data_IF_534812795512
#
_entry.id   IF_534812795512
#
_cell.length_a   1.000
_cell.length_b   1.000
_cell.length_c   1.000
_cell.angle_alpha   90.00
_cell.angle_beta   90.00
_cell.angle_gamma   90.00
#
_symmetry.space_group_name_H-M   'P 1'
#
loop_
_entity.id
_entity.type
_entity.pdbx_description
1 polymer ?
#
# COMPACT_ATOMS: atom_id res chain seq x y z
N UNK A 1 -10.56 -64.48 10.80
CA UNK A 1 -10.57 -64.03 9.62
C UNK A 1 -10.10 -62.71 9.73
N UNK A 2 -8.77 -62.28 9.39
CA UNK A 2 -7.79 -61.36 9.57
C UNK A 2 -7.88 -60.70 8.60
N UNK A 3 -8.34 -59.34 8.52
CA UNK A 3 -8.26 -58.47 7.74
C UNK A 3 -6.80 -57.57 7.26
N UNK A 4 -5.96 -57.73 6.24
CA UNK A 4 -5.06 -57.03 5.96
C UNK A 4 -4.68 -55.81 5.33
N UNK A 5 -4.75 -54.85 6.68
CA UNK A 5 -4.42 -53.62 5.97
C UNK A 5 -3.48 -53.30 5.33
N UNK A 6 -3.13 -52.55 4.57
CA UNK A 6 -1.99 -52.49 3.67
C UNK A 6 -0.75 -51.38 4.31
N UNK A 7 0.47 -51.19 3.52
CA UNK A 7 1.38 -50.48 4.17
C UNK A 7 1.44 -48.79 4.05
N UNK A 8 1.77 -48.32 5.26
CA UNK A 8 1.68 -46.52 5.24
C UNK A 8 2.89 -46.66 4.43
N UNK A 9 2.58 -45.19 3.11
CA UNK A 9 3.66 -45.04 1.96
C UNK A 9 3.87 -43.72 2.65
N UNK A 10 5.35 -44.01 3.04
CA UNK A 10 6.12 -43.02 3.90
C UNK A 10 6.25 -41.45 3.21
N UNK A 11 5.76 -40.67 3.70
CA UNK A 11 5.88 -39.70 3.42
C UNK A 11 7.41 -38.92 3.32
N UNK A 12 8.01 -39.20 1.64
CA UNK A 12 9.16 -38.32 1.56
C UNK A 12 9.40 -37.02 1.66
N UNK A 13 9.96 -36.86 2.78
CA UNK A 13 10.47 -35.27 2.99
C UNK A 13 10.80 -34.77 1.78
N UNK A 14 10.20 -33.98 1.73
CA UNK A 14 11.23 -32.54 0.05
C UNK A 14 12.18 -32.30 0.98
N UNK A 15 12.84 -32.58 0.00
CA UNK A 15 14.81 -31.35 0.34
C UNK A 15 13.98 -29.88 0.65
N UNK A 16 15.09 -29.54 1.72
CA UNK A 16 14.97 -27.89 1.78
C UNK A 16 15.58 -27.17 0.42
N UNK A 17 14.15 -26.41 0.52
CA UNK A 17 14.08 -25.71 -0.93
C UNK A 17 15.82 -24.94 -0.88
N UNK A 18 16.26 -24.73 -1.89
CA UNK A 18 17.89 -23.49 -1.42
C UNK A 18 17.09 -22.01 -1.20
N UNK A 19 17.81 -21.69 -0.73
CA UNK A 19 17.50 -20.27 0.16
C UNK A 19 18.18 -19.54 -1.22
N UNK A 20 17.33 -18.25 -1.95
CA UNK A 20 17.17 -17.93 -2.92
C UNK A 20 17.90 -16.54 -2.73
N UNK A 21 18.94 -16.31 -2.39
CA UNK A 21 19.86 -15.06 -2.10
C UNK A 21 19.55 -14.17 -3.59
N UNK A 22 19.13 -13.49 -3.95
CA UNK A 22 18.73 -12.26 -4.38
C UNK A 22 20.19 -11.53 -4.63
N UNK A 23 20.70 -11.41 -5.81
CA UNK A 23 21.75 -10.55 -5.85
C UNK A 23 21.19 -9.76 -6.39
N UNK A 24 21.41 -8.60 -5.59
CA UNK A 24 20.82 -7.04 -6.49
C UNK A 24 22.05 -7.09 -7.26
N UNK A 25 22.04 -6.74 -7.95
CA UNK A 25 23.01 -6.10 -9.50
C UNK A 25 23.39 -4.93 -8.70
N UNK A 26 24.53 -4.86 -8.64
CA UNK A 26 25.23 -3.63 -8.54
C UNK A 26 25.37 -2.39 -9.54
N UNK A 27 24.69 -3.27 -10.27
CA UNK A 27 24.84 -1.76 -11.77
C UNK A 27 24.05 -0.36 -11.59
N UNK A 28 23.60 -0.67 -10.24
CA UNK A 28 23.21 1.06 -10.45
C UNK A 28 23.73 1.51 -9.55
N UNK A 29 24.57 2.64 -10.05
CA UNK A 29 25.54 3.86 -9.02
C UNK A 29 24.29 4.39 -8.31
N UNK A 30 24.66 4.32 -7.02
CA UNK A 30 23.99 4.80 -5.84
C UNK A 30 23.78 6.50 -5.72
N UNK A 31 22.87 6.87 -6.11
CA UNK A 31 22.73 8.27 -5.96
C UNK A 31 23.54 9.32 -4.86
N UNK A 32 24.56 9.80 -5.16
CA UNK A 32 25.19 11.03 -5.26
C UNK A 32 24.91 11.94 -4.21
N UNK A 33 25.72 12.18 -2.91
CA UNK A 33 25.01 13.56 -2.01
C UNK A 33 25.60 14.24 -2.77
N UNK A 34 25.60 15.95 -2.86
CA UNK A 34 26.05 16.70 -3.46
C UNK A 34 27.36 17.07 -3.59
N UNK A 35 28.14 16.17 -2.72
CA UNK A 35 29.29 16.22 -2.00
C UNK A 35 30.14 15.25 -2.86
N UNK A 36 29.23 14.32 -3.41
CA UNK A 36 29.68 13.61 -4.68
C UNK A 36 30.11 11.89 -3.37
N UNK A 37 30.05 11.54 -2.25
CA UNK A 37 29.61 10.53 -1.34
C UNK A 37 28.74 9.41 -1.72
N UNK A 38 28.75 8.19 -2.18
CA UNK A 38 27.65 7.45 -1.93
C UNK A 38 26.71 7.68 -0.80
N UNK A 39 25.35 7.41 -0.90
CA UNK A 39 24.21 7.61 0.31
C UNK A 39 24.84 5.94 0.41
N UNK A 40 25.26 6.18 2.10
CA UNK A 40 25.18 4.35 2.46
C UNK A 40 23.74 4.52 2.93
N UNK A 41 23.40 3.18 2.86
CA UNK A 41 22.30 2.54 3.13
C UNK A 41 22.28 2.00 4.54
N UNK A 42 23.09 3.01 5.67
CA UNK A 42 23.77 2.39 6.68
C UNK A 42 23.04 4.44 7.48
N UNK A 43 22.97 4.94 7.25
CA UNK A 43 22.24 6.06 8.26
C UNK A 43 21.64 5.45 8.91
N UNK A 44 21.58 5.18 10.40
CA UNK A 44 20.39 4.88 11.18
C UNK A 44 19.63 6.33 11.43
N UNK A 45 18.68 6.85 10.33
CA UNK A 45 17.91 7.75 10.33
C UNK A 45 17.17 7.49 12.06
N UNK A 46 17.45 8.57 12.90
CA UNK A 46 17.10 8.59 14.37
C UNK A 46 15.82 9.69 14.01
N UNK A 47 14.61 9.03 13.69
CA UNK A 47 13.77 9.72 14.19
C UNK A 47 13.68 10.61 15.64
N UNK A 48 13.15 12.00 15.22
CA UNK A 48 12.86 12.85 16.42
C UNK A 48 12.13 12.25 17.31
N UNK A 49 12.06 12.67 18.75
CA UNK A 49 10.68 12.77 19.57
C UNK A 49 9.45 12.97 19.36
N UNK A 50 9.39 14.25 18.11
CA UNK A 50 8.15 14.64 17.85
C UNK A 50 7.58 13.89 16.70
N UNK A 51 8.18 13.37 15.71
CA UNK A 51 7.97 12.35 14.99
C UNK A 51 7.69 11.10 15.16
N UNK A 52 8.11 10.31 16.57
CA UNK A 52 7.37 9.35 16.77
C UNK A 52 6.31 9.50 17.28
N UNK A 53 5.83 10.50 18.17
CA UNK A 53 4.49 11.33 18.74
C UNK A 53 3.55 11.30 17.56
N UNK A 54 4.27 11.94 16.19
CA UNK A 54 3.40 12.08 15.35
C UNK A 54 3.05 10.60 14.47
N UNK A 55 3.85 9.82 14.54
CA UNK A 55 3.83 8.42 13.85
C UNK A 55 2.89 7.80 14.71
N UNK A 56 2.81 8.05 16.38
CA UNK A 56 2.04 7.07 16.80
C UNK A 56 0.50 7.38 17.24
N UNK A 57 0.39 8.77 16.81
CA UNK A 57 -0.65 9.67 16.66
C UNK A 57 -1.57 9.12 15.20
N UNK A 58 -0.94 9.52 14.45
CA UNK A 58 -1.46 8.63 12.94
C UNK A 58 -1.85 6.82 12.78
N UNK A 59 -1.21 6.21 13.97
CA UNK A 59 -1.34 4.50 14.35
C UNK A 59 -2.67 4.50 15.06
N UNK A 60 -3.05 5.36 15.92
CA UNK A 60 -3.84 5.35 16.72
C UNK A 60 -5.48 5.89 16.46
N UNK A 61 -4.62 6.85 15.30
CA UNK A 61 -6.09 7.62 14.89
C UNK A 61 -6.36 6.55 13.54
N UNK A 62 -5.41 5.64 12.79
CA UNK A 62 -6.08 4.88 11.92
C UNK A 62 -7.12 3.96 12.66
N UNK A 63 -6.70 3.25 13.70
CA UNK A 63 -7.33 2.16 14.68
C UNK A 63 -8.55 2.99 14.89
N UNK A 64 -8.85 3.98 15.59
CA UNK A 64 -9.99 4.49 16.26
C UNK A 64 -10.92 4.83 15.01
N UNK A 65 -10.61 5.41 13.74
CA UNK A 65 -11.16 5.92 12.52
C UNK A 65 -12.02 3.70 12.23
N UNK A 66 -11.14 3.03 11.81
CA UNK A 66 -11.77 1.89 11.39
C UNK A 66 -12.64 1.17 12.67
N UNK A 67 -12.33 1.50 14.02
CA UNK A 67 -13.42 0.72 14.93
C UNK A 67 -14.50 1.17 14.78
N UNK A 68 -14.55 2.48 14.54
CA UNK A 68 -15.75 3.58 14.50
C UNK A 68 -16.35 3.52 13.51
N UNK A 69 -15.88 2.88 12.10
CA UNK A 69 -16.28 2.61 10.53
C UNK A 69 -17.21 0.90 11.10
N UNK A 70 -16.56 0.48 12.16
CA UNK A 70 -17.38 -1.05 12.70
C UNK A 70 -18.60 -0.71 13.06
N UNK A 71 -18.26 -0.25 13.84
CA UNK A 71 -19.22 0.40 15.22
C UNK A 71 -21.22 0.86 14.41
N UNK A 72 -20.51 1.71 13.11
CA UNK A 72 -21.17 2.26 12.50
C UNK A 72 -22.10 1.73 11.51
N UNK A 73 -21.07 0.66 10.99
CA UNK A 73 -21.59 -0.78 10.23
C UNK A 73 -22.28 -1.51 10.62
N UNK A 74 -21.96 -1.80 12.13
CA UNK A 74 -23.13 -2.59 12.75
C UNK A 74 -24.41 -1.80 12.89
N UNK A 75 -24.13 -0.39 13.39
CA UNK A 75 -25.58 0.11 13.15
C UNK A 75 -26.32 0.80 11.59
N UNK A 76 -26.03 -0.28 10.58
CA UNK A 76 -26.47 0.07 9.28
C UNK A 76 -26.49 1.33 8.68
N UNK A 77 -25.45 2.04 9.27
CA UNK A 77 -25.31 3.65 8.93
C UNK A 77 -24.11 3.77 7.74
N UNK A 78 -23.23 2.73 7.63
CA UNK A 78 -22.80 2.46 6.54
C UNK A 78 -22.66 1.52 5.57
N UNK A 79 -22.48 2.11 3.95
CA UNK A 79 -23.02 1.63 2.91
C UNK A 79 -22.11 0.32 2.74
N UNK A 80 -22.22 -0.24 2.07
CA UNK A 80 -21.28 -1.31 1.38
C UNK A 80 -20.38 -2.05 2.85
N UNK A 81 -19.05 -2.66 2.43
CA UNK A 81 -18.79 -3.84 3.24
C UNK A 81 -17.63 -2.59 3.84
N UNK A 82 -16.99 -2.83 5.16
CA UNK A 82 -15.78 -2.17 5.77
C UNK A 82 -14.60 -2.87 5.59
N UNK A 83 -13.23 -2.74 5.24
CA UNK A 83 -12.03 -3.64 5.44
C UNK A 83 -11.24 -2.56 6.41
N UNK A 84 -10.65 -3.55 7.29
CA UNK A 84 -9.74 -2.89 8.23
C UNK A 84 -8.09 -3.16 8.26
N UNK A 85 -7.62 -2.41 8.48
CA UNK A 85 -5.67 -2.53 8.59
C UNK A 85 -5.48 -3.23 9.67
N UNK A 86 -6.39 -3.27 10.47
CA UNK A 86 -6.04 -4.28 11.92
C UNK A 86 -4.59 -5.46 11.82
N UNK A 87 -3.60 -4.46 12.82
CA UNK A 87 -2.02 -5.08 12.67
C UNK A 87 -1.32 -4.93 11.41
N UNK A 88 -2.38 -4.07 10.41
CA UNK A 88 -1.10 -3.54 9.42
C UNK A 88 -1.17 -2.52 9.45
N UNK A 89 -1.30 -1.28 10.32
CA UNK A 89 -2.05 0.03 10.19
C UNK A 89 0.05 0.49 10.12
N UNK A 90 0.53 -0.07 11.00
CA UNK A 90 2.35 0.42 10.91
C UNK A 90 2.97 0.63 8.95
N UNK A 91 2.40 -0.19 8.44
CA UNK A 91 3.09 -0.42 6.90
C UNK A 91 2.70 0.92 6.11
N UNK A 92 1.44 0.97 6.32
CA UNK A 92 0.59 2.12 5.78
C UNK A 92 0.95 3.54 5.80
N UNK A 93 1.30 3.73 7.72
CA UNK A 93 1.45 4.43 7.97
C UNK A 93 2.99 5.19 8.08
N UNK A 94 3.80 3.95 8.15
CA UNK A 94 4.59 4.34 7.84
C UNK A 94 5.61 4.71 6.61
N UNK A 95 5.27 4.15 6.02
CA UNK A 95 5.61 4.55 4.28
C UNK A 95 5.16 5.66 4.35
N UNK A 96 4.19 5.86 4.28
CA UNK A 96 3.52 6.89 3.53
C UNK A 96 3.82 8.31 4.53
N UNK A 97 4.13 8.16 5.66
CA UNK A 97 5.41 9.14 6.36
C UNK A 97 6.29 9.53 5.70
N UNK A 98 7.06 8.32 5.06
CA UNK A 98 8.08 9.09 4.92
C UNK A 98 8.45 10.28 3.48
N UNK A 99 7.07 10.28 2.70
CA UNK A 99 7.01 11.07 1.97
C UNK A 99 7.02 12.28 2.10
N UNK A 100 7.15 13.11 0.60
CA UNK A 100 7.38 14.63 0.85
C UNK A 100 5.62 14.95 0.33
N UNK A 101 5.00 15.69 0.82
CA UNK A 101 3.62 16.16 0.08
C UNK A 101 2.91 16.65 -1.07
N UNK A 102 4.23 16.66 -1.97
CA UNK A 102 4.10 16.69 -3.12
C UNK A 102 4.45 14.96 -3.65
N UNK A 103 4.56 14.16 -3.06
CA UNK A 103 4.60 12.55 -3.51
C UNK A 103 3.35 12.28 -3.97
N UNK A 104 3.32 11.03 -4.42
CA UNK A 104 1.72 10.42 -4.91
C UNK A 104 1.74 9.05 -3.79
N UNK A 105 0.40 9.13 -3.66
CA UNK A 105 -0.27 7.62 -3.00
C UNK A 105 -1.24 6.95 -3.88
N UNK A 106 -0.72 5.12 -4.17
CA UNK A 106 -1.98 4.71 -4.11
C UNK A 106 -2.35 3.81 -3.29
N UNK A 107 -3.58 3.71 -2.13
CA UNK A 107 -3.82 2.84 -1.64
C UNK A 107 -4.48 1.64 -1.85
N UNK A 108 -4.35 0.58 -1.31
CA UNK A 108 -5.29 -0.34 -1.32
C UNK A 108 -6.43 0.20 -0.35
N UNK A 109 -7.58 -0.78 0.14
CA UNK A 109 -8.65 -0.43 0.96
C UNK A 109 -8.29 -0.81 2.36
N UNK A 110 -6.96 -1.07 2.53
CA UNK A 110 -7.00 -1.71 4.22
C UNK A 110 -5.85 -0.58 4.42
N UNK A 111 -5.70 0.81 3.40
CA UNK A 111 -4.76 1.37 3.90
C UNK A 111 -4.87 3.13 4.11
N UNK A 112 -5.72 2.78 4.93
CA UNK A 112 -6.69 4.21 5.53
C UNK A 112 -5.31 4.93 6.31
N UNK A 113 -4.33 4.20 6.72
CA UNK A 113 -3.94 4.77 7.97
C UNK A 113 -2.40 5.91 6.65
N UNK A 114 -2.60 5.61 4.95
CA UNK A 114 -1.67 6.08 4.56
C UNK A 114 -2.29 7.42 3.77
N UNK A 115 -3.66 7.07 3.51
CA UNK A 115 -4.89 8.06 3.12
C UNK A 115 -4.69 8.96 4.41
N UNK A 116 -4.93 9.26 5.76
CA UNK A 116 -4.78 9.83 7.01
C UNK A 116 -3.84 10.77 7.27
N UNK A 117 -2.66 9.93 6.69
CA UNK A 117 -0.98 10.93 6.69
C UNK A 117 -0.84 11.87 5.25
N UNK A 118 -1.22 11.50 4.19
CA UNK A 118 -1.41 12.41 2.79
C UNK A 118 -2.67 13.38 3.41
N UNK A 119 -3.20 13.79 4.61
CA UNK A 119 -3.95 14.84 5.37
C UNK A 119 -5.57 15.04 4.89
N UNK A 120 -6.09 13.78 4.65
CA UNK A 120 -7.72 13.08 4.29
C UNK A 120 -8.24 13.25 5.93
N UNK A 121 -9.10 13.82 6.13
CA UNK A 121 -9.66 14.25 7.41
C UNK A 121 -10.38 13.01 7.92
N UNK A 122 -10.71 12.11 9.27
CA UNK A 122 -11.44 11.28 9.95
C UNK A 122 -12.85 11.44 9.22
N UNK A 123 -13.44 13.33 8.94
CA UNK A 123 -14.63 14.12 8.79
C UNK A 123 -14.87 13.35 7.14
N UNK A 124 -14.13 13.57 6.51
CA UNK A 124 -14.17 12.94 4.81
C UNK A 124 -14.44 11.03 4.76
N UNK A 125 -13.41 10.76 5.44
CA UNK A 125 -13.73 9.66 5.24
C UNK A 125 -14.84 8.89 6.00
N UNK A 126 -15.61 9.57 7.29
CA UNK A 126 -16.48 8.88 7.67
C UNK A 126 -18.27 8.96 6.75
N UNK A 127 -17.50 10.72 5.97
CA UNK A 127 -18.52 11.13 4.95
C UNK A 127 -18.88 9.79 3.59
N UNK A 128 -17.43 10.13 3.23
CA UNK A 128 -17.27 9.07 2.04
C UNK A 128 -17.81 7.51 2.34
N UNK A 129 -17.86 6.85 3.37
CA UNK A 129 -18.45 5.12 3.85
C UNK A 129 -19.82 5.64 4.74
N UNK A 130 -20.59 6.71 5.01
CA UNK A 130 -21.93 7.13 4.80
C UNK A 130 -22.59 8.04 3.59
N UNK A 131 -22.02 7.76 2.82
CA UNK A 131 -22.44 7.72 1.41
C UNK A 131 -23.13 9.22 1.58
N UNK A 132 -22.81 10.31 2.07
CA UNK A 132 -23.55 11.66 2.41
C UNK A 132 -22.90 12.55 0.91
N UNK A 133 -23.85 13.45 0.68
CA UNK A 133 -23.88 14.51 -0.47
C UNK A 133 -23.02 15.24 -0.36
N UNK A 134 -22.39 15.58 1.05
CA UNK A 134 -21.07 16.83 0.69
C UNK A 134 -19.86 15.77 1.29
N UNK A 135 -20.01 14.46 1.01
CA UNK A 135 -18.74 13.63 1.07
C UNK A 135 -17.41 13.81 -0.43
N UNK A 136 -16.55 13.43 -0.09
CA UNK A 136 -15.65 13.31 -1.38
C UNK A 136 -16.43 12.99 -2.42
N UNK A 137 -16.81 11.64 -2.59
CA UNK A 137 -17.33 11.18 -3.72
C UNK A 137 -19.31 12.02 -4.52
N UNK A 138 -19.31 12.72 -3.39
CA UNK A 138 -20.62 13.11 -3.35
C UNK A 138 -21.88 12.12 -2.92
N UNK A 139 -21.40 10.97 -2.41
CA UNK A 139 -21.94 10.01 -2.41
C UNK A 139 -22.83 8.83 -3.36
N UNK A 140 -21.79 8.77 -4.24
CA UNK A 140 -21.66 8.34 -5.42
C UNK A 140 -21.12 6.91 -5.83
N UNK A 141 -19.96 6.99 -4.77
CA UNK A 141 -18.80 5.78 -4.39
C UNK A 141 -19.11 5.81 -2.67
N UNK A 142 -17.98 4.61 -2.65
CA UNK A 142 -17.64 4.20 -0.98
C UNK A 142 -16.41 4.10 -0.55
N UNK A 143 -16.58 3.53 0.80
CA UNK A 143 -15.33 3.04 0.65
C UNK A 143 -14.18 4.02 0.46
N UNK A 144 -13.57 3.79 0.45
CA UNK A 144 -12.21 5.10 0.24
C UNK A 144 -11.76 4.70 -1.55
N UNK A 145 -13.08 4.69 -2.30
CA UNK A 145 -13.32 4.75 -3.44
C UNK A 145 -12.87 6.25 -3.84
N UNK A 146 -12.43 7.33 -3.79
CA UNK A 146 -12.04 8.89 -3.64
C UNK A 146 -10.27 8.87 -3.94
N UNK A 147 -10.25 10.50 -4.75
CA UNK A 147 -9.43 10.58 -4.69
C UNK A 147 -9.10 12.28 -4.02
N UNK A 148 -7.47 12.65 -3.86
CA UNK A 148 -7.39 14.32 -4.00
C UNK A 148 -6.22 14.68 -4.41
N UNK A 149 -5.88 14.68 -5.47
CA UNK A 149 -5.19 15.30 -6.45
C UNK A 149 -4.33 16.65 -5.90
N UNK A 150 -4.49 17.10 -4.92
CA UNK A 150 -4.36 18.07 -4.35
C UNK A 150 -2.92 17.92 -3.05
N UNK A 151 -3.86 16.63 -2.69
CA UNK A 151 -2.81 16.27 -1.40
C UNK A 151 -1.82 14.75 -2.00
N UNK A 152 -1.85 14.23 -3.67
CA UNK A 152 -1.50 13.27 -4.05
C UNK A 152 -1.71 12.18 -3.82
N UNK A 153 -3.12 11.58 -3.25
CA UNK A 153 -3.83 11.01 -3.29
C UNK A 153 -5.16 10.68 -4.22
N UNK A 154 -4.08 9.84 -4.98
CA UNK A 154 -5.30 9.01 -5.97
C UNK A 154 -5.87 7.28 -5.46
N UNK A 155 -6.95 7.69 -5.95
CA UNK A 155 -7.67 6.54 -5.39
C UNK A 155 -7.98 5.42 -5.75
N UNK A 156 -8.12 3.95 -4.83
CA UNK A 156 -8.06 3.30 -5.08
C UNK A 156 -9.57 2.63 -6.13
N UNK A 157 -9.63 1.24 -7.14
CA UNK A 157 -10.23 0.98 -7.40
C UNK A 157 -10.39 -0.35 -7.21
N UNK A 158 -11.53 -1.32 -7.72
CA UNK A 158 -11.87 -2.61 -7.47
C UNK A 158 -10.77 -3.51 -8.18
N UNK A 159 -10.51 -3.05 -9.15
CA UNK A 159 -9.51 -3.71 -10.02
C UNK A 159 -7.95 -3.76 -9.37
N UNK A 160 -8.13 -4.80 -9.01
CA UNK A 160 -6.53 -5.21 -7.76
C UNK A 160 -5.18 -5.26 -9.18
N UNK A 161 -4.25 -4.52 -8.89
CA UNK A 161 -3.19 -4.19 -9.54
C UNK A 161 -3.46 -2.88 -10.91
N UNK A 162 -4.27 -2.65 -10.99
CA UNK A 162 -4.07 -1.46 -11.98
C UNK A 162 -4.08 -0.16 -12.02
N UNK A 163 -3.54 0.19 -10.70
CA UNK A 163 -3.24 1.08 -10.06
C UNK A 163 -1.38 1.33 -10.15
N UNK A 164 -0.81 -0.18 -10.62
CA UNK A 164 0.48 -0.13 -10.79
C UNK A 164 0.81 0.95 -12.20
N UNK A 165 0.09 0.55 -13.13
CA UNK A 165 0.22 0.99 -14.65
C UNK A 165 -0.58 2.54 -14.52
N UNK A 166 -1.43 2.55 -13.73
CA UNK A 166 -1.77 3.78 -13.75
C UNK A 166 -0.84 5.11 -13.32
N UNK A 167 -0.15 4.23 -11.95
CA UNK A 167 1.02 5.40 -11.40
C UNK A 167 2.43 5.37 -11.91
N UNK A 168 2.63 4.38 -12.78
CA UNK A 168 3.64 4.72 -13.63
C UNK A 168 3.33 5.48 -15.07
N UNK A 169 1.72 6.19 -15.69
CA UNK A 169 1.47 6.77 -16.44
C UNK A 169 2.00 8.34 -16.11
N UNK A 170 1.12 8.34 -14.41
CA UNK A 170 1.25 9.90 -13.72
C UNK A 170 2.91 10.40 -13.44
N UNK A 171 3.87 9.19 -12.92
CA UNK A 171 5.75 9.31 -13.10
C UNK A 171 6.09 9.65 -14.63
N UNK A 172 5.35 9.16 -15.56
CA UNK A 172 6.09 9.52 -17.02
C UNK A 172 5.60 10.68 -17.11
N UNK A 173 4.27 11.03 -16.99
CA UNK A 173 3.63 12.66 -17.18
C UNK A 173 4.44 13.47 -16.53
N UNK A 174 4.74 13.38 -15.23
CA UNK A 174 5.93 14.37 -14.48
C UNK A 174 7.05 14.09 -14.86
N UNK A 175 7.88 13.32 -15.77
CA UNK A 175 9.16 13.70 -16.07
C UNK A 175 9.00 13.84 -17.26
N UNK A 176 7.97 13.58 -18.08
CA UNK A 176 7.55 14.60 -19.52
C UNK A 176 7.62 16.40 -19.01
N UNK A 177 7.07 16.48 -17.84
CA UNK A 177 6.69 18.09 -17.25
C UNK A 177 8.16 18.52 -16.48
N UNK A 178 8.96 18.01 -16.68
CA UNK A 178 10.50 17.45 -15.79
C UNK A 178 9.83 18.50 -14.08
N UNK A 179 8.80 17.47 -13.27
CA UNK A 179 7.78 17.55 -12.22
C UNK A 179 9.24 16.75 -11.48
N UNK A 180 9.62 16.62 -10.37
CA UNK A 180 10.13 15.35 -9.57
C UNK A 180 9.66 14.93 -8.50
N UNK A 181 8.80 14.20 -8.29
CA UNK A 181 8.37 13.48 -7.46
C UNK A 181 8.26 11.74 -7.09
N UNK A 182 7.81 11.30 -5.79
CA UNK A 182 7.47 9.85 -6.06
C UNK A 182 6.48 9.13 -6.08
N UNK A 183 6.30 8.07 -6.42
CA UNK A 183 4.89 7.70 -5.76
C UNK A 183 5.23 6.27 -5.23
N UNK A 184 4.20 6.09 -4.13
CA UNK A 184 3.95 4.66 -3.68
C UNK A 184 2.57 4.05 -4.14
N UNK A 185 2.53 2.89 -4.58
CA UNK A 185 1.38 2.16 -4.65
C UNK A 185 1.76 0.53 -3.83
N UNK A 186 -0.09 0.58 -2.91
CA UNK A 186 0.19 -0.54 -2.23
C UNK A 186 -1.00 -1.25 -2.87
N UNK A 187 -0.22 -2.57 -2.79
CA UNK A 187 -0.89 -4.07 -3.35
C UNK A 187 -0.89 -5.34 -2.88
N UNK A 188 -2.04 -5.98 -2.44
CA UNK A 188 -2.50 -7.22 -1.24
C UNK A 188 -1.04 -8.73 -2.43
N UNK A 189 -0.77 -9.39 -1.95
CA UNK A 189 -0.22 -10.64 -2.55
C UNK A 189 -1.29 -11.53 -3.45
N UNK A 190 -2.58 -11.21 -3.55
CA UNK A 190 -3.66 -11.92 -4.06
C UNK A 190 -3.30 -10.91 -5.70
N UNK A 191 -3.32 -9.69 -5.20
CA UNK A 191 -3.41 -8.81 -6.60
C UNK A 191 -2.10 -8.54 -7.11
N UNK A 192 -0.85 -9.18 -6.76
CA UNK A 192 0.57 -9.20 -7.21
C UNK A 192 0.26 -10.69 -8.96
N UNK A 193 -0.78 -11.45 -8.73
CA UNK A 193 -0.94 -12.26 -9.58
C UNK A 193 -1.50 -11.75 -10.73
N UNK A 194 -1.61 -10.75 -10.71
CA UNK A 194 -2.53 -9.94 -12.00
C UNK A 194 -2.05 -9.68 -13.53
N UNK A 195 -2.19 -9.15 -14.46
CA UNK A 195 -1.39 -9.13 -15.58
C UNK A 195 -1.15 -7.63 -15.50
N UNK A 196 -1.81 -7.16 -15.28
CA UNK A 196 -1.53 -5.64 -15.30
C UNK A 196 -0.11 -4.98 -14.34
N UNK A 197 -0.29 -5.70 -13.00
CA UNK A 197 0.59 -5.51 -12.28
C UNK A 197 2.17 -5.88 -12.52
N UNK A 198 2.35 -7.11 -13.46
CA UNK A 198 3.33 -7.02 -13.84
C UNK A 198 3.73 -6.38 -15.33
N UNK A 199 2.90 -6.06 -16.03
CA UNK A 199 3.37 -4.53 -16.82
C UNK A 199 3.32 -3.56 -16.53
N UNK A 200 2.75 -3.14 -15.64
CA UNK A 200 3.14 -1.52 -14.80
C UNK A 200 4.54 -1.94 -14.40
N UNK A 201 4.64 -2.60 -13.81
CA UNK A 201 6.02 -2.82 -12.82
C UNK A 201 7.32 -2.71 -13.64
N UNK A 202 7.15 -3.30 -14.64
CA UNK A 202 7.91 -4.11 -15.66
C UNK A 202 8.29 -2.53 -16.56
N UNK A 203 7.13 -1.65 -17.06
CA UNK A 203 7.21 -0.74 -17.94
C UNK A 203 7.79 0.48 -16.51
N UNK A 204 7.37 0.57 -15.64
CA UNK A 204 8.31 1.05 -14.41
C UNK A 204 9.56 1.25 -14.63
N UNK A 205 9.95 0.19 -14.46
CA UNK A 205 11.82 -0.27 -14.29
C UNK A 205 12.66 0.23 -15.47
N UNK A 206 11.72 -0.65 -16.39
CA UNK A 206 12.42 -0.01 -18.20
C UNK A 206 12.21 1.21 -18.09
N UNK A 207 11.42 2.39 -18.14
CA UNK A 207 11.44 3.78 -17.88
C UNK A 207 12.13 4.09 -17.01
N UNK A 208 12.52 3.95 -15.60
CA UNK A 208 13.58 4.10 -14.35
C UNK A 208 12.41 5.08 -14.03
N UNK A 209 11.46 4.79 -13.64
CA UNK A 209 10.63 5.64 -13.18
C UNK A 209 10.23 5.29 -11.49
N UNK A 210 10.30 6.48 -10.79
CA UNK A 210 10.76 6.65 -9.38
C UNK A 210 9.45 6.17 -8.86
N UNK A 211 8.60 4.65 -9.14
CA UNK A 211 7.74 4.14 -8.42
C UNK A 211 8.14 3.13 -7.33
N UNK A 212 7.59 3.10 -6.10
CA UNK A 212 8.01 2.24 -5.19
C UNK A 212 6.55 1.49 -4.95
N UNK A 213 6.90 0.60 -4.51
CA UNK A 213 5.84 -0.64 -4.60
C UNK A 213 5.42 -1.44 -3.34
N UNK A 214 4.79 -1.10 -2.38
CA UNK A 214 4.69 -1.83 -0.81
C UNK A 214 3.90 -3.04 -1.18
N UNK A 215 4.25 -4.08 -1.29
CA UNK A 215 3.41 -5.65 -1.23
C UNK A 215 3.33 -6.18 0.13
N UNK A 216 1.90 -6.31 0.42
CA UNK A 216 1.39 -6.45 1.96
C UNK A 216 0.97 -7.65 1.72
N UNK A 217 1.87 -8.58 1.91
CA UNK A 217 2.09 -10.29 2.25
C UNK A 217 1.36 -10.69 3.44
N UNK A 218 -0.17 -10.63 3.75
CA UNK A 218 -0.71 -11.21 4.84
C UNK A 218 -1.36 -12.60 4.76
N UNK A 219 -0.98 -13.48 3.42
CA UNK A 219 -1.19 -14.18 3.57
C UNK A 219 -3.12 -15.05 3.36
N UNK A 220 -3.70 -13.80 2.42
CA UNK A 220 -5.30 -13.80 3.12
C UNK A 220 -5.24 -12.86 1.54
N UNK A 221 -5.84 -13.75 0.60
CA UNK A 221 -6.81 -13.34 -0.31
C UNK A 221 -8.17 -13.25 -0.78
N UNK A 222 -9.20 -12.36 -0.78
CA UNK A 222 -10.43 -12.61 -0.83
C UNK A 222 -10.59 -13.44 -1.85
N UNK A 223 -11.63 -14.37 -1.36
CA UNK A 223 -12.49 -15.60 -2.10
C UNK A 223 -10.99 -16.53 -2.24
N UNK A 224 -9.90 -16.32 -1.99
CA UNK A 224 -9.09 -18.08 -2.36
C UNK A 224 -8.85 -18.62 -0.65
#
# INVERSE_FOLDING_TARGET
MAENSPPDKRRRRRPPRPRFQMRVSTKYAPRKTDNGKPLSCTTETTLKPEQHLELYRYLKLTRLVEERLVNLYRQTKVVGGVFRSLGQEATAVGSAYALQPHDFITPLIRDLGAVLVKGIRPREVFAQYMAKAWGPSGGKDLNIHFGDMQKGFIGPISHLGDMIPVMTGILLGARMQQKDFVAVAYIGDGGMSTGAFHEGLNFAAVQKLPLIVVAEHNRYAYST
#
